data_IF_456106204122
#
_entry.id   IF_456106204122
#
_cell.length_a   1.000
_cell.length_b   1.000
_cell.length_c   1.000
_cell.angle_alpha   90.00
_cell.angle_beta   90.00
_cell.angle_gamma   90.00
#
_symmetry.space_group_name_H-M   'P 1'
#
loop_
_entity.id
_entity.type
_entity.pdbx_description
1 polymer ?
#
# COMPACT_ATOMS: atom_id res chain seq x y z
N UNK A 1 -32.10 -119.75 19.80
CA UNK A 1 -30.72 -120.29 19.67
C UNK A 1 -29.13 -119.08 19.80
N UNK A 2 -28.64 -119.25 20.98
CA UNK A 2 -27.27 -119.12 21.18
C UNK A 2 -26.88 -117.72 20.57
N UNK A 3 -26.35 -116.57 20.92
CA UNK A 3 -25.78 -116.41 22.11
C UNK A 3 -25.32 -115.23 22.58
N UNK A 4 -24.73 -115.01 24.07
CA UNK A 4 -23.73 -113.85 24.58
C UNK A 4 -22.97 -113.44 24.02
N UNK A 5 -22.48 -112.22 23.73
CA UNK A 5 -21.21 -111.76 24.54
C UNK A 5 -20.98 -110.13 24.83
N UNK A 6 -20.71 -110.17 26.37
CA UNK A 6 -20.52 -109.22 26.95
C UNK A 6 -19.06 -107.67 26.74
N UNK A 7 -19.34 -106.76 26.53
CA UNK A 7 -18.00 -106.04 27.00
C UNK A 7 -18.20 -104.44 26.90
N UNK A 8 -17.78 -103.49 27.34
CA UNK A 8 -17.11 -103.46 28.51
C UNK A 8 -16.72 -101.97 28.59
N UNK A 9 -17.16 -101.10 29.60
CA UNK A 9 -16.97 -99.58 29.68
C UNK A 9 -15.27 -99.55 29.74
N UNK A 10 -15.18 -98.44 28.81
CA UNK A 10 -13.70 -97.61 29.36
C UNK A 10 -14.25 -96.17 29.64
N UNK A 11 -13.87 -95.62 30.61
CA UNK A 11 -13.76 -94.59 31.31
C UNK A 11 -12.94 -93.75 31.08
N UNK A 12 -12.94 -93.29 30.29
CA UNK A 12 -11.66 -92.23 29.65
C UNK A 12 -12.25 -91.13 30.46
N UNK A 13 -10.86 -91.25 31.70
CA UNK A 13 -11.09 -89.65 32.14
C UNK A 13 -10.65 -88.18 31.72
N UNK A 14 -11.46 -87.72 31.87
CA UNK A 14 -11.34 -86.25 31.41
C UNK A 14 -10.06 -85.37 32.24
N UNK A 15 -8.97 -85.54 31.54
CA UNK A 15 -7.86 -84.21 32.23
C UNK A 15 -8.95 -83.27 32.61
N UNK A 16 -8.07 -82.23 33.58
CA UNK A 16 -8.75 -80.73 33.54
C UNK A 16 -8.64 -80.22 32.81
N UNK A 17 -9.42 -79.17 31.98
CA UNK A 17 -8.84 -78.39 31.14
C UNK A 17 -7.80 -77.05 32.69
N UNK A 18 -6.46 -77.12 32.14
CA UNK A 18 -5.44 -76.16 32.74
C UNK A 18 -6.09 -74.82 31.76
N UNK A 19 -6.64 -73.81 32.62
CA UNK A 19 -6.63 -72.09 32.64
C UNK A 19 -5.61 -71.70 32.48
N UNK A 20 -5.24 -71.00 30.85
CA UNK A 20 -3.89 -70.13 31.00
C UNK A 20 -3.87 -69.25 32.75
N UNK A 21 -2.44 -69.36 33.42
CA UNK A 21 -2.19 -68.60 34.23
C UNK A 21 -1.99 -67.21 33.73
N UNK A 22 -2.94 -65.41 33.56
CA UNK A 22 -2.63 -64.48 33.18
C UNK A 22 -1.24 -64.19 34.11
N UNK A 23 -0.35 -64.08 33.14
CA UNK A 23 1.15 -63.75 33.92
C UNK A 23 0.90 -62.24 34.08
N UNK A 24 0.37 -61.43 35.14
CA UNK A 24 -0.15 -59.91 35.32
C UNK A 24 1.39 -59.74 35.26
N UNK A 25 1.86 -58.55 34.33
CA UNK A 25 2.86 -57.89 34.33
C UNK A 25 3.08 -57.34 35.24
N UNK A 26 4.28 -57.88 36.36
CA UNK A 26 4.40 -57.13 37.97
C UNK A 26 5.70 -56.41 37.66
N UNK A 27 5.27 -54.80 36.75
CA UNK A 27 5.98 -53.83 37.04
C UNK A 27 6.37 -53.31 38.14
N UNK A 28 8.24 -53.27 38.10
CA UNK A 28 8.71 -52.86 39.51
C UNK A 28 8.45 -51.43 39.52
N UNK A 29 8.54 -51.30 40.85
CA UNK A 29 8.23 -49.72 41.28
C UNK A 29 9.18 -48.50 40.66
N UNK A 30 10.17 -48.71 39.87
CA UNK A 30 11.03 -48.39 39.28
C UNK A 30 10.24 -47.77 37.39
N UNK A 31 9.49 -48.98 37.04
CA UNK A 31 8.90 -48.92 35.98
C UNK A 31 7.53 -48.17 36.21
N UNK A 32 7.40 -48.60 37.14
CA UNK A 32 5.37 -47.77 37.90
C UNK A 32 5.82 -46.28 38.02
N UNK A 33 7.33 -45.56 38.72
CA UNK A 33 7.20 -44.07 38.48
C UNK A 33 7.80 -44.05 37.42
N UNK A 34 8.35 -44.19 36.31
CA UNK A 34 8.69 -44.06 34.74
C UNK A 34 7.73 -44.30 33.95
N UNK A 35 7.07 -44.48 33.98
CA UNK A 35 5.44 -44.73 33.27
C UNK A 35 4.08 -43.61 33.93
N UNK A 36 5.10 -43.17 35.01
CA UNK A 36 3.71 -41.83 34.92
C UNK A 36 4.46 -40.63 35.02
N UNK A 37 5.59 -40.90 35.41
CA UNK A 37 6.40 -39.29 34.89
C UNK A 37 6.82 -38.52 33.93
N UNK A 38 7.00 -40.19 32.51
CA UNK A 38 7.53 -39.72 31.56
C UNK A 38 5.94 -38.84 30.44
N UNK A 39 4.77 -39.46 30.69
CA UNK A 39 4.23 -39.12 30.04
C UNK A 39 3.57 -37.34 30.58
N UNK A 40 3.70 -37.13 31.75
CA UNK A 40 3.27 -36.10 32.46
C UNK A 40 4.30 -35.09 32.02
N UNK A 41 5.44 -35.02 31.97
CA UNK A 41 6.88 -34.60 31.28
C UNK A 41 6.40 -33.83 29.85
N UNK A 42 6.35 -35.32 28.69
CA UNK A 42 5.70 -35.02 27.62
C UNK A 42 4.80 -34.10 27.42
N UNK A 43 3.23 -33.82 28.14
CA UNK A 43 2.36 -33.24 28.35
C UNK A 43 2.84 -31.43 28.57
N UNK A 44 3.69 -31.77 29.61
CA UNK A 44 4.50 -30.58 30.06
C UNK A 44 5.09 -29.49 29.38
N UNK A 45 5.70 -30.01 28.41
CA UNK A 45 6.71 -30.06 27.44
C UNK A 45 5.64 -28.86 26.17
N UNK A 46 4.32 -30.21 25.66
CA UNK A 46 3.83 -29.89 24.95
C UNK A 46 3.30 -28.98 24.89
N UNK A 47 2.73 -28.51 25.91
CA UNK A 47 1.60 -27.38 26.67
C UNK A 47 2.64 -26.07 26.24
N UNK A 48 4.07 -26.17 26.78
CA UNK A 48 4.75 -24.79 26.55
C UNK A 48 5.25 -24.68 25.48
N UNK A 49 5.19 -25.38 24.56
CA UNK A 49 5.74 -25.35 23.37
C UNK A 49 4.23 -24.66 22.76
N UNK A 50 3.04 -24.86 22.85
CA UNK A 50 1.91 -24.50 22.78
C UNK A 50 1.64 -23.26 22.99
N UNK A 51 2.23 -23.14 24.41
CA UNK A 51 1.95 -21.60 24.55
C UNK A 51 2.91 -20.51 23.90
N UNK A 52 4.26 -20.90 24.00
CA UNK A 52 5.38 -20.23 23.46
C UNK A 52 4.77 -19.88 21.98
N UNK A 53 4.69 -20.87 21.39
CA UNK A 53 3.94 -20.86 19.50
C UNK A 53 3.04 -19.65 19.89
N UNK A 54 1.80 -19.39 20.60
CA UNK A 54 -0.02 -18.79 20.64
C UNK A 54 0.74 -17.47 21.04
N UNK A 55 1.58 -17.24 22.01
CA UNK A 55 2.37 -15.76 22.27
C UNK A 55 3.40 -15.29 21.09
N UNK A 56 4.18 -15.75 20.61
CA UNK A 56 5.30 -15.98 19.91
C UNK A 56 4.43 -15.44 18.14
N UNK A 57 3.46 -15.86 18.05
CA UNK A 57 2.78 -15.33 16.85
C UNK A 57 2.11 -14.18 17.25
N UNK A 58 1.18 -13.97 18.40
CA UNK A 58 0.54 -12.64 18.33
C UNK A 58 1.55 -11.20 18.40
N UNK A 59 2.68 -12.00 18.97
CA UNK A 59 4.02 -10.58 19.35
C UNK A 59 4.54 -10.04 18.06
N UNK A 60 4.65 -11.20 17.04
CA UNK A 60 5.23 -10.78 15.65
C UNK A 60 3.82 -10.57 14.78
N UNK A 61 2.53 -10.72 14.99
CA UNK A 61 1.75 -9.96 14.22
C UNK A 61 1.91 -8.36 14.34
N UNK A 62 1.81 -8.29 15.75
CA UNK A 62 1.48 -6.91 16.34
C UNK A 62 2.68 -5.99 16.29
N UNK A 63 4.26 -6.89 15.92
CA UNK A 63 5.29 -6.28 15.69
C UNK A 63 5.33 -5.78 14.02
N UNK A 64 4.43 -6.41 13.68
CA UNK A 64 4.50 -6.44 11.82
C UNK A 64 3.62 -5.56 11.84
N UNK A 65 2.72 -5.60 12.13
CA UNK A 65 1.44 -4.53 12.06
C UNK A 65 1.84 -3.05 12.35
N UNK A 66 2.60 -3.20 13.75
CA UNK A 66 2.99 -1.91 13.93
C UNK A 66 4.15 -1.36 12.99
N UNK A 67 5.18 -2.53 12.58
CA UNK A 67 6.43 -1.71 11.53
C UNK A 67 5.46 -1.20 10.01
N UNK A 68 4.48 -2.11 9.68
CA UNK A 68 3.80 -1.29 8.65
C UNK A 68 2.89 -0.19 8.42
N UNK A 69 2.34 -0.10 10.01
CA UNK A 69 1.80 1.09 10.47
C UNK A 69 2.88 2.62 10.42
N UNK A 70 3.94 1.98 10.62
CA UNK A 70 4.66 3.01 10.93
C UNK A 70 5.77 3.60 9.36
N UNK A 71 6.10 2.90 8.63
CA UNK A 71 6.38 2.78 7.20
C UNK A 71 5.38 3.84 6.11
N UNK A 72 4.37 3.19 6.68
CA UNK A 72 2.88 4.15 5.46
C UNK A 72 3.08 5.03 6.36
N UNK A 73 2.98 5.58 7.31
CA UNK A 73 2.80 6.97 8.07
C UNK A 73 4.18 7.99 7.67
N UNK A 74 5.54 7.34 7.15
CA UNK A 74 6.77 7.73 7.34
C UNK A 74 6.50 8.39 5.54
N UNK A 75 5.96 7.35 4.61
CA UNK A 75 5.79 7.58 3.32
C UNK A 75 4.79 8.43 3.47
N UNK A 76 3.43 8.83 3.76
CA UNK A 76 2.97 9.47 3.89
C UNK A 76 3.22 11.16 4.41
N UNK A 77 3.93 11.12 5.17
CA UNK A 77 5.33 12.36 5.53
C UNK A 77 6.07 12.90 4.51
N UNK A 78 6.39 11.89 3.78
CA UNK A 78 7.50 11.79 2.94
C UNK A 78 6.31 13.05 1.71
N UNK A 79 5.90 12.26 1.33
CA UNK A 79 4.96 12.79 0.03
C UNK A 79 4.21 14.03 0.67
N UNK A 80 4.01 14.31 1.55
CA UNK A 80 2.89 15.34 2.21
C UNK A 80 4.51 16.80 1.74
N UNK A 81 5.86 16.08 2.69
CA UNK A 81 6.81 17.12 2.48
C UNK A 81 6.90 17.37 1.16
N UNK A 82 7.18 16.50 0.27
CA UNK A 82 6.88 16.64 -1.27
C UNK A 82 6.54 17.53 -1.84
N UNK A 83 4.86 17.64 -1.34
CA UNK A 83 4.00 18.42 -2.14
C UNK A 83 4.12 19.45 -1.70
N UNK A 84 4.18 19.65 -0.33
CA UNK A 84 4.46 21.19 0.35
C UNK A 84 5.50 22.07 -0.23
N UNK A 85 6.83 21.28 -0.38
CA UNK A 85 7.82 22.07 -1.15
C UNK A 85 7.83 22.35 -2.78
N UNK A 86 6.87 21.48 -3.61
CA UNK A 86 6.50 21.58 -4.81
C UNK A 86 5.38 22.96 -4.78
N UNK A 87 4.76 23.04 -3.95
CA UNK A 87 3.64 23.90 -3.81
C UNK A 87 4.47 25.84 -3.25
N UNK A 88 5.55 25.13 -2.60
CA UNK A 88 6.03 26.39 -2.33
C UNK A 88 7.18 27.15 -3.22
N UNK A 89 7.24 26.37 -4.47
CA UNK A 89 8.45 26.71 -5.26
C UNK A 89 7.19 27.23 -6.66
N UNK A 90 6.13 26.78 -6.84
CA UNK A 90 4.80 27.56 -7.46
C UNK A 90 4.81 28.54 -6.65
N UNK A 91 4.39 28.88 -5.30
CA UNK A 91 4.47 29.88 -4.70
C UNK A 91 5.49 31.35 -4.88
N UNK A 92 6.70 31.00 -5.35
CA UNK A 92 8.19 31.26 -5.20
C UNK A 92 7.65 32.14 -6.66
N UNK A 93 7.34 31.26 -7.63
CA UNK A 93 7.31 31.56 -9.44
C UNK A 93 6.20 32.96 -9.51
N UNK A 94 4.97 32.58 -8.85
CA UNK A 94 4.23 33.70 -8.27
C UNK A 94 4.45 34.66 -8.10
N UNK A 95 5.26 34.74 -7.17
CA UNK A 95 6.10 35.70 -6.04
C UNK A 95 6.59 36.78 -7.04
N UNK A 96 7.34 35.89 -7.65
CA UNK A 96 8.18 36.44 -9.16
C UNK A 96 7.57 37.30 -10.19
N UNK A 97 6.95 36.22 -10.44
CA UNK A 97 6.07 37.04 -12.05
C UNK A 97 5.03 38.41 -11.57
N UNK A 98 4.72 38.57 -10.49
CA UNK A 98 3.30 39.63 -9.77
C UNK A 98 4.52 40.73 -9.41
N UNK A 99 5.73 40.47 -8.73
CA UNK A 99 6.59 41.61 -8.40
C UNK A 99 8.17 41.90 -9.70
N UNK A 100 7.99 40.99 -10.09
CA UNK A 100 9.27 41.28 -11.41
C UNK A 100 8.46 42.46 -12.61
N UNK A 101 7.13 42.68 -12.82
CA UNK A 101 6.27 43.28 -13.26
C UNK A 101 5.90 42.30 -14.64
N UNK A 102 6.05 41.18 -14.96
CA UNK A 102 5.92 40.17 -15.61
C UNK A 102 4.62 39.92 -16.67
N UNK A 103 3.95 40.35 -15.38
CA UNK A 103 2.51 39.84 -15.58
C UNK A 103 1.71 41.14 -16.58
N UNK A 104 2.24 41.98 -15.97
CA UNK A 104 1.97 42.99 -17.47
C UNK A 104 2.92 43.57 -19.05
N UNK A 105 3.55 42.80 -18.63
CA UNK A 105 5.07 42.74 -19.91
C UNK A 105 5.10 41.24 -20.53
N UNK A 106 4.46 41.49 -21.78
CA UNK A 106 3.89 39.73 -22.17
C UNK A 106 5.25 39.43 -22.35
N UNK A 107 6.03 40.10 -23.26
CA UNK A 107 7.72 39.60 -23.89
C UNK A 107 8.42 39.13 -22.34
N UNK A 108 8.53 39.95 -21.10
CA UNK A 108 9.02 39.45 -19.73
C UNK A 108 7.93 37.70 -19.09
N UNK A 109 7.66 37.96 -19.47
CA UNK A 109 6.02 36.95 -19.01
C UNK A 109 6.96 35.60 -20.05
N UNK A 110 7.04 35.98 -20.91
CA UNK A 110 7.46 34.99 -22.10
C UNK A 110 8.72 34.62 -21.26
N UNK A 111 9.61 35.51 -21.47
CA UNK A 111 10.96 34.99 -20.75
C UNK A 111 11.30 34.13 -19.82
N UNK A 112 10.49 34.74 -18.81
CA UNK A 112 10.16 34.48 -17.55
C UNK A 112 9.60 32.93 -17.59
N UNK A 113 8.62 32.38 -18.34
CA UNK A 113 7.79 30.83 -18.15
C UNK A 113 9.07 30.33 -19.47
N UNK A 114 10.35 30.99 -20.02
CA UNK A 114 11.45 30.12 -20.86
C UNK A 114 12.26 29.59 -19.58
N UNK A 115 12.62 30.88 -18.78
CA UNK A 115 13.33 30.60 -17.63
C UNK A 115 13.05 29.21 -16.67
N UNK A 116 11.83 29.14 -16.54
CA UNK A 116 11.43 28.11 -15.31
C UNK A 116 10.89 26.98 -15.94
N UNK A 117 10.74 26.47 -17.18
CA UNK A 117 10.65 25.65 -18.05
C UNK A 117 11.87 24.65 -17.64
N UNK A 118 13.03 24.71 -17.57
CA UNK A 118 14.11 23.98 -17.05
C UNK A 118 14.96 23.31 -15.82
N UNK A 119 13.75 24.38 -14.75
CA UNK A 119 14.18 24.35 -13.77
C UNK A 119 14.12 23.26 -12.80
N UNK A 120 12.88 22.29 -13.34
CA UNK A 120 12.81 20.87 -12.32
C UNK A 120 11.66 20.02 -13.17
N UNK A 121 12.28 18.87 -13.59
CA UNK A 121 11.78 17.65 -14.40
C UNK A 121 10.59 17.40 -13.54
N UNK A 122 10.26 17.49 -12.54
CA UNK A 122 8.32 17.51 -11.68
C UNK A 122 7.84 18.32 -11.95
N UNK A 123 7.91 19.47 -12.65
CA UNK A 123 6.72 20.44 -13.46
C UNK A 123 6.65 20.09 -14.81
N UNK A 124 5.58 19.00 -15.39
CA UNK A 124 5.69 18.59 -16.67
C UNK A 124 5.18 19.64 -17.61
N UNK A 125 5.57 19.93 -18.27
CA UNK A 125 5.47 20.89 -19.40
C UNK A 125 5.46 22.21 -18.83
N UNK A 126 6.67 22.34 -17.54
CA UNK A 126 6.74 23.48 -17.37
C UNK A 126 5.95 24.61 -16.51
N UNK A 127 5.42 26.09 -16.55
CA UNK A 127 4.68 26.92 -16.21
C UNK A 127 3.68 27.41 -17.32
N UNK A 128 2.03 27.36 -16.90
CA UNK A 128 1.37 28.15 -18.01
C UNK A 128 0.77 29.35 -17.27
N UNK A 129 0.55 30.54 -17.66
CA UNK A 129 -0.42 31.48 -17.63
C UNK A 129 -1.54 31.67 -18.33
N UNK A 130 -2.64 31.79 -18.19
CA UNK A 130 -4.12 31.89 -18.84
C UNK A 130 -4.74 32.55 -18.36
N UNK A 131 -5.11 33.63 -19.52
CA UNK A 131 -6.23 34.79 -19.10
C UNK A 131 -7.40 34.08 -19.40
N UNK A 132 -8.45 35.32 -19.21
CA UNK A 132 -10.00 35.17 -19.13
C UNK A 132 -10.36 34.67 -20.43
N UNK A 133 -9.60 35.28 -21.80
CA UNK A 133 -9.98 34.62 -22.83
C UNK A 133 -9.83 33.02 -23.45
N UNK A 134 -8.90 32.63 -22.39
CA UNK A 134 -8.49 31.32 -22.43
C UNK A 134 -7.15 30.88 -22.76
N UNK A 135 -6.68 32.41 -23.46
CA UNK A 135 -5.17 32.19 -24.08
C UNK A 135 -4.11 32.29 -23.15
N UNK A 136 -3.49 30.62 -23.63
CA UNK A 136 -2.35 30.44 -22.68
C UNK A 136 -1.21 30.52 -23.17
N UNK A 137 -0.74 31.64 -21.81
CA UNK A 137 0.69 31.66 -22.48
C UNK A 137 1.87 30.63 -21.70
N UNK A 138 2.79 29.94 -22.23
CA UNK A 138 3.91 28.80 -21.82
C UNK A 138 5.45 28.93 -22.31
N UNK A 139 6.00 28.47 -21.79
CA UNK A 139 7.67 28.34 -22.52
C UNK A 139 7.79 27.63 -24.08
N UNK A 140 8.42 28.58 -24.62
CA UNK A 140 8.54 28.08 -26.35
C UNK A 140 8.78 27.18 -26.19
N UNK A 141 9.91 26.41 -25.92
CA UNK A 141 9.93 24.70 -25.69
C UNK A 141 8.75 23.87 -25.37
N UNK A 142 7.88 24.21 -24.63
CA UNK A 142 6.65 23.44 -24.39
C UNK A 142 5.97 23.12 -25.62
N UNK A 143 6.22 21.87 -26.28
CA UNK A 143 4.97 21.45 -26.82
C UNK A 143 3.90 21.14 -26.76
N UNK A 144 3.30 20.93 -25.26
CA UNK A 144 2.38 20.11 -25.10
C UNK A 144 0.66 20.74 -25.36
N UNK A 145 -0.18 20.35 -25.91
CA UNK A 145 -1.18 20.52 -27.03
C UNK A 145 -2.66 20.85 -25.19
N UNK A 146 -2.33 22.25 -25.22
CA UNK A 146 -3.85 22.41 -24.19
C UNK A 146 -4.73 23.28 -25.11
N UNK A 147 -5.98 21.93 -25.35
CA UNK A 147 -7.20 22.76 -25.99
C UNK A 147 -8.15 22.79 -24.90
N UNK A 148 -8.82 23.81 -24.96
CA UNK A 148 -9.88 24.26 -24.21
C UNK A 148 -9.37 24.56 -22.45
N UNK A 149 -9.04 25.68 -22.84
CA UNK A 149 -7.99 25.70 -21.43
C UNK A 149 -8.79 25.75 -20.31
N UNK A 150 -10.23 27.01 -20.49
CA UNK A 150 -11.59 27.37 -19.49
C UNK A 150 -12.20 25.47 -19.16
N UNK A 151 -12.22 24.60 -19.60
CA UNK A 151 -12.41 23.54 -19.18
C UNK A 151 -11.86 22.36 -18.14
N UNK A 152 -10.47 23.17 -18.56
CA UNK A 152 -9.38 22.39 -17.70
C UNK A 152 -9.83 22.40 -16.13
N UNK A 153 -9.39 21.29 -14.77
CA UNK A 153 -9.94 21.46 -14.19
C UNK A 153 -9.11 22.66 -13.18
N UNK A 154 -7.92 22.59 -13.60
CA UNK A 154 -6.78 24.03 -13.27
C UNK A 154 -7.20 25.28 -13.11
N UNK A 155 -8.13 25.62 -13.98
CA UNK A 155 -8.22 26.88 -14.98
C UNK A 155 -9.30 27.09 -13.92
N UNK A 156 -10.24 25.98 -13.80
CA UNK A 156 -11.54 26.54 -13.02
C UNK A 156 -10.92 26.50 -11.32
N UNK A 157 -10.49 25.94 -11.11
CA UNK A 157 -9.95 25.58 -9.48
C UNK A 157 -9.12 27.33 -9.28
N UNK A 158 -8.04 27.29 -10.37
CA UNK A 158 -7.35 28.56 -10.25
C UNK A 158 -8.07 29.89 -10.46
N UNK A 159 -9.17 30.09 -10.78
CA UNK A 159 -10.35 31.15 -10.50
C UNK A 159 -10.29 31.54 -9.00
N UNK A 160 -10.54 30.43 -8.18
CA UNK A 160 -11.10 30.64 -6.98
C UNK A 160 -10.27 30.46 -5.56
N UNK A 161 -8.84 30.54 -6.36
CA UNK A 161 -7.74 30.36 -5.28
C UNK A 161 -6.77 32.33 -5.73
N UNK A 162 -6.47 32.35 -4.39
CA UNK A 162 -5.28 33.89 -4.99
C UNK A 162 -4.16 33.09 -4.73
N UNK A 163 -4.36 32.34 -3.45
CA UNK A 163 -2.86 31.09 -3.34
C UNK A 163 -2.77 30.26 -3.91
N UNK A 164 -1.82 29.61 -4.44
CA UNK A 164 -1.59 28.31 -5.37
C UNK A 164 -1.77 27.04 -4.54
N UNK A 165 -2.39 25.90 -4.79
CA UNK A 165 -3.30 24.85 -4.34
C UNK A 165 -3.88 24.23 -5.71
N UNK A 166 -3.40 22.70 -5.00
CA UNK A 166 -3.83 21.75 -5.86
C UNK A 166 -5.26 21.43 -6.58
N UNK A 167 -4.80 20.76 -6.86
CA UNK A 167 -6.27 19.96 -7.73
C UNK A 167 -6.67 18.90 -7.71
N UNK A 168 -7.33 18.19 -7.41
CA UNK A 168 -7.29 16.75 -7.13
C UNK A 168 -6.72 15.63 -8.69
N UNK A 169 -6.40 14.78 -7.98
CA UNK A 169 -5.50 14.07 -9.31
C UNK A 169 -6.65 13.62 -10.33
N UNK A 170 -5.99 13.86 -11.67
CA UNK A 170 -6.78 13.20 -12.84
C UNK A 170 -5.50 12.42 -14.08
N UNK A 171 -5.93 11.96 -14.90
CA UNK A 171 -5.09 11.15 -15.64
C UNK A 171 -4.79 11.76 -17.19
N UNK A 172 -3.50 11.91 -17.41
CA UNK A 172 -2.96 12.87 -18.52
C UNK A 172 -3.38 11.60 -20.15
N UNK A 173 -3.21 12.80 -21.39
CA UNK A 173 -3.58 11.73 -22.66
C UNK A 173 -2.58 10.08 -22.56
N UNK A 174 -1.72 10.09 -21.77
CA UNK A 174 -0.69 9.05 -21.79
C UNK A 174 -0.84 7.68 -20.69
N UNK A 175 -1.99 7.89 -19.97
CA UNK A 175 -2.40 7.50 -18.53
C UNK A 175 -1.61 7.79 -17.39
N UNK A 176 -0.32 9.04 -17.29
CA UNK A 176 0.16 9.00 -16.48
C UNK A 176 -1.27 9.54 -15.52
N UNK A 177 -0.40 9.57 -14.05
CA UNK A 177 -1.36 10.02 -12.87
C UNK A 177 -0.33 11.93 -12.68
N UNK A 178 -1.51 12.58 -12.87
CA UNK A 178 -0.92 13.88 -12.76
C UNK A 178 -1.74 14.82 -11.73
N UNK A 179 -1.24 15.78 -11.10
CA UNK A 179 -1.75 16.80 -10.09
C UNK A 179 -1.27 17.96 -10.60
N UNK A 180 -2.46 19.17 -10.89
CA UNK A 180 -2.00 20.54 -11.19
C UNK A 180 -1.77 21.16 -9.68
N UNK A 181 -0.97 22.02 -9.78
CA UNK A 181 -0.85 23.48 -8.64
C UNK A 181 -1.07 24.52 -10.06
N UNK A 182 -2.32 25.38 -9.33
CA UNK A 182 -2.80 26.21 -9.69
C UNK A 182 -3.14 27.31 -8.69
N UNK A 183 -3.28 28.89 -9.20
CA UNK A 183 -3.75 30.02 -8.97
C UNK A 183 -3.67 31.09 -9.28
N UNK A 184 -4.58 32.29 -8.55
CA UNK A 184 -4.59 33.68 -9.45
C UNK A 184 -3.30 34.62 -9.36
N UNK A 185 -3.31 34.46 -10.17
CA UNK A 185 -1.81 36.04 -10.77
C UNK A 185 -2.66 37.17 -10.41
N UNK A 186 -2.39 38.26 -9.37
CA UNK A 186 -2.87 39.27 -8.85
C UNK A 186 -1.88 40.44 -10.06
N UNK A 187 -2.80 41.23 -10.61
CA UNK A 187 -3.00 41.89 -11.79
C UNK A 187 -3.37 43.08 -11.77
N UNK A 188 -4.20 43.59 -11.03
CA UNK A 188 -4.76 44.80 -10.46
C UNK A 188 -5.98 45.06 -11.86
N UNK A 189 -5.79 44.67 -12.99
CA UNK A 189 -5.99 44.83 -14.21
C UNK A 189 -7.26 44.06 -15.22
N UNK A 190 -6.31 42.67 -15.03
CA UNK A 190 -6.78 41.13 -15.77
C UNK A 190 -6.68 39.80 -14.61
N UNK A 191 -7.90 39.26 -14.92
CA UNK A 191 -7.72 37.89 -14.28
C UNK A 191 -6.57 36.68 -15.10
N UNK A 192 -5.43 36.56 -14.54
CA UNK A 192 -4.60 35.18 -15.28
C UNK A 192 -4.85 34.19 -13.75
N UNK A 193 -4.05 33.40 -14.50
CA UNK A 193 -4.23 32.05 -13.89
C UNK A 193 -3.09 31.35 -13.92
N UNK A 194 -1.69 31.26 -12.66
CA UNK A 194 -0.68 30.58 -12.78
C UNK A 194 -0.64 28.89 -12.39
N UNK A 195 -0.55 28.22 -14.12
CA UNK A 195 -0.85 26.30 -13.08
C UNK A 195 0.64 25.84 -13.78
N UNK A 196 0.63 24.96 -13.15
CA UNK A 196 1.64 23.86 -13.83
C UNK A 196 1.18 22.47 -13.33
N UNK A 197 1.63 21.54 -14.02
CA UNK A 197 1.07 19.81 -13.89
C UNK A 197 2.63 19.22 -13.11
N UNK A 198 2.37 18.63 -12.31
CA UNK A 198 3.04 17.16 -11.40
C UNK A 198 2.72 15.67 -12.05
N UNK A 199 3.87 15.30 -12.32
CA UNK A 199 3.47 13.96 -12.47
C UNK A 199 3.86 13.08 -11.16
N UNK A 200 2.86 12.27 -10.90
CA UNK A 200 2.44 11.30 -9.60
C UNK A 200 4.04 10.19 -9.34
N UNK A 201 5.06 10.16 -10.67
CA UNK A 201 5.62 8.96 -10.67
C UNK A 201 6.90 9.24 -9.56
N UNK A 202 7.01 10.44 -9.19
CA UNK A 202 7.70 10.89 -7.82
C UNK A 202 7.55 10.37 -6.86
N UNK A 203 6.26 10.05 -6.41
CA UNK A 203 4.88 10.23 -5.47
C UNK A 203 5.07 8.49 -5.96
N UNK A 204 5.28 7.92 -7.06
CA UNK A 204 5.40 6.35 -6.94
C UNK A 204 6.52 5.99 -6.27
N UNK A 205 8.11 6.41 -6.58
CA UNK A 205 9.12 5.96 -6.17
C UNK A 205 9.43 5.88 -4.54
N UNK A 206 8.69 7.12 -4.16
CA UNK A 206 8.28 6.71 -2.39
C UNK A 206 7.75 5.80 -2.10
N UNK A 207 6.34 5.83 -2.49
CA UNK A 207 5.58 4.68 -2.28
C UNK A 207 6.52 3.24 -2.42
N UNK A 208 7.30 3.06 -3.21
CA UNK A 208 7.90 1.76 -3.74
C UNK A 208 9.55 1.71 -2.74
N UNK A 209 10.07 3.04 -2.54
CA UNK A 209 11.23 3.16 -2.03
C UNK A 209 11.39 2.06 -0.21
N UNK A 210 10.12 2.17 0.57
CA UNK A 210 9.71 1.83 1.95
C UNK A 210 9.74 0.97 2.40
N UNK A 211 8.96 -0.32 1.28
CA UNK A 211 8.80 -1.57 2.07
C UNK A 211 9.74 -2.57 2.29
N UNK A 212 9.88 -2.57 4.12
CA UNK A 212 11.37 -3.43 4.28
C UNK A 212 11.06 -4.80 4.29
N UNK A 213 9.79 -4.98 4.50
CA UNK A 213 9.22 -6.10 5.00
C UNK A 213 8.92 -6.95 3.77
N UNK A 214 9.59 -8.49 3.45
CA UNK A 214 9.13 -9.65 2.25
C UNK A 214 7.78 -9.84 2.05
N UNK A 215 7.70 -9.44 0.75
CA UNK A 215 5.98 -9.73 0.79
C UNK A 215 5.08 -9.12 0.92
N UNK A 216 5.74 -7.47 1.55
CA UNK A 216 4.49 -6.41 1.66
C UNK A 216 4.42 -5.48 0.71
N UNK A 217 3.31 -4.80 0.27
CA UNK A 217 3.12 -4.21 -0.68
C UNK A 217 2.64 -2.77 -0.37
N UNK A 218 2.50 -2.03 -1.14
CA UNK A 218 2.23 -0.20 -0.22
C UNK A 218 1.40 0.23 -1.83
N UNK A 219 0.61 0.71 -1.16
CA UNK A 219 -0.87 1.79 -2.29
C UNK A 219 -0.68 3.00 -1.81
N UNK A 220 -0.73 3.95 -2.70
CA UNK A 220 -1.46 5.14 -2.01
C UNK A 220 -2.70 5.05 -3.37
N UNK A 221 -4.15 5.97 -2.17
CA UNK A 221 -5.37 5.64 -2.83
C UNK A 221 -5.83 6.99 -2.34
N UNK A 222 -6.77 7.37 -3.93
CA UNK A 222 -7.11 8.53 -3.33
C UNK A 222 -9.01 8.16 -2.20
N UNK A 223 -8.58 8.63 -1.13
CA UNK A 223 -9.68 8.68 -0.60
C UNK A 223 -10.98 8.67 -0.24
N UNK A 224 -11.31 9.25 -1.31
CA UNK A 224 -12.62 10.27 -2.33
C UNK A 224 -13.51 9.00 -2.88
N UNK A 225 -12.73 8.82 -3.99
CA UNK A 225 -12.15 7.84 -5.10
C UNK A 225 -11.98 6.34 -4.97
N UNK A 226 -11.57 6.43 -4.37
CA UNK A 226 -10.81 4.89 -3.91
C UNK A 226 -9.70 4.09 -5.00
N UNK A 227 -9.54 5.51 -5.85
CA UNK A 227 -8.75 5.30 -7.19
C UNK A 227 -7.44 5.19 -6.55
N UNK A 228 -6.28 3.80 -6.92
CA UNK A 228 -4.93 3.47 -6.85
C UNK A 228 -4.03 4.79 -7.49
N UNK A 229 -3.14 5.56 -6.92
CA UNK A 229 -2.48 6.88 -7.13
C UNK A 229 -1.32 6.17 -7.60
N UNK A 230 -0.72 5.12 -7.02
CA UNK A 230 0.34 4.98 -6.95
C UNK A 230 0.35 3.49 -6.51
N UNK A 231 1.36 2.53 -7.06
CA UNK A 231 1.70 1.15 -6.62
C UNK A 231 2.93 0.48 -7.22
N UNK A 232 3.86 -0.14 -6.74
CA UNK A 232 4.55 -0.86 -7.27
C UNK A 232 4.19 -1.85 -8.55
N UNK A 233 2.89 -2.04 -8.66
CA UNK A 233 2.48 -2.89 -9.83
C UNK A 233 1.90 -1.81 -10.52
N UNK A 234 2.50 -1.67 -12.12
CA UNK A 234 2.05 -0.13 -12.64
C UNK A 234 0.29 -0.42 -13.03
N UNK A 235 0.08 -1.78 -13.38
CA UNK A 235 -1.09 -1.94 -13.47
C UNK A 235 -2.40 -2.07 -13.12
N UNK A 236 -2.36 -1.73 -11.51
CA UNK A 236 -2.80 -1.21 -10.29
C UNK A 236 -3.07 0.34 -10.62
N UNK A 237 -2.55 1.27 -10.90
CA UNK A 237 -2.55 2.28 -11.35
C UNK A 237 -3.65 2.83 -12.29
N UNK A 238 -4.30 4.08 -11.06
CA UNK A 238 -5.53 4.03 -11.93
C UNK A 238 -6.78 3.23 -12.02
N UNK A 239 -6.56 2.14 -11.35
CA UNK A 239 -7.51 1.36 -11.12
C UNK A 239 -8.16 1.71 -9.73
N UNK A 240 -9.69 1.42 -9.24
CA UNK A 240 -10.20 1.05 -8.62
C UNK A 240 -9.84 -0.01 -7.46
N UNK A 241 -9.68 0.27 -5.53
CA UNK A 241 -9.33 -0.75 -5.12
C UNK A 241 -10.65 -1.25 -4.47
N UNK A 242 -12.27 -0.78 -4.93
CA UNK A 242 -13.43 -2.14 -5.01
C UNK A 242 -13.39 -2.65 -5.86
N UNK A 243 -12.77 -2.54 -7.54
CA UNK A 243 -12.50 -3.78 -7.95
C UNK A 243 -11.12 -4.78 -8.25
N UNK A 244 -10.37 -4.20 -7.65
CA UNK A 244 -9.57 -5.04 -7.42
C UNK A 244 -9.40 -5.23 -6.07
N UNK A 245 -10.59 -5.60 -5.46
CA UNK A 245 -11.05 -6.63 -3.27
C UNK A 245 -11.01 -8.49 -3.98
N UNK A 246 -11.35 -8.58 -4.93
CA UNK A 246 -10.95 -10.12 -5.62
C UNK A 246 -9.65 -10.39 -5.51
N UNK A 247 -8.65 -9.64 -5.20
CA UNK A 247 -7.26 -10.27 -5.39
C UNK A 247 -6.16 -10.61 -4.54
N UNK A 248 -6.82 -9.89 -3.00
CA UNK A 248 -6.11 -9.47 -2.00
C UNK A 248 -6.39 -10.10 -0.63
#
# INVERSE_FOLDING_TARGET
MKKNTKQTKDDKMKKPKQHPKQKGFRMGLRAKILGISLPITIIMVIAMIAIAYSVSEKDIMKSSQSLLRTSAKDQGNQIEAWLNRKLDEVKTVKYDLEHSGAVKDQKLLQKKLNDYYALDDSFVGGFYVTDTAGTVMKADDNTTQINNAKDQIWYQKGLTRMNPGYTPVFEDAENHMMISACGMLDDATNIRILSTNLSLDSVNIIVNSSVSMQGAESLLVDKSTGDILASRESELIATSLKDTSNGF
#
